data_IF_080417678205
#
_entry.id   IF_080417678205
#
_cell.length_a   1.000
_cell.length_b   1.000
_cell.length_c   1.000
_cell.angle_alpha   90.00
_cell.angle_beta   90.00
_cell.angle_gamma   90.00
#
_symmetry.space_group_name_H-M   'P 1'
#
loop_
_entity.id
_entity.type
_entity.pdbx_description
1 polymer ?
#
# COMPACT_ATOMS: atom_id res chain seq x y z
N UNK A 1 -4.99 15.34 10.68
CA UNK A 1 -4.26 15.34 9.30
C UNK A 1 -4.38 15.12 7.75
N UNK A 2 -3.58 16.63 7.19
CA UNK A 2 -4.57 16.46 5.42
C UNK A 2 -3.96 15.00 5.47
N UNK A 3 -4.61 15.13 4.23
CA UNK A 3 -3.99 13.73 3.27
C UNK A 3 -2.79 13.91 2.85
N UNK A 4 -2.16 15.10 2.23
CA UNK A 4 -1.35 15.13 2.12
C UNK A 4 -0.10 14.45 2.99
N UNK A 5 -0.29 15.03 4.64
CA UNK A 5 0.14 14.72 5.80
C UNK A 5 0.43 13.41 5.86
N UNK A 6 -0.27 12.90 5.77
CA UNK A 6 -0.77 11.13 5.85
C UNK A 6 -0.03 10.30 4.76
N UNK A 7 -0.11 10.93 3.44
CA UNK A 7 1.07 10.24 2.57
C UNK A 7 2.02 10.20 3.03
N UNK A 8 2.55 11.18 3.17
CA UNK A 8 4.33 12.12 3.72
C UNK A 8 4.64 11.11 5.05
N UNK A 9 3.65 10.85 5.58
CA UNK A 9 4.10 10.17 7.42
C UNK A 9 3.95 8.78 6.86
N UNK A 10 3.25 8.14 5.54
CA UNK A 10 3.43 7.02 5.50
C UNK A 10 4.89 6.38 4.60
N UNK A 11 4.98 7.39 3.76
CA UNK A 11 6.17 7.68 2.49
C UNK A 11 7.61 7.30 3.43
N UNK A 12 7.30 7.90 5.02
CA UNK A 12 8.87 8.44 5.50
C UNK A 12 8.79 7.05 6.45
N UNK A 13 8.40 5.67 6.17
CA UNK A 13 8.49 4.67 6.96
C UNK A 13 9.33 3.91 6.24
N UNK A 14 10.07 3.27 6.73
CA UNK A 14 11.16 2.06 5.90
C UNK A 14 10.96 1.10 6.02
N UNK A 15 9.86 0.26 6.62
CA UNK A 15 9.84 -1.32 6.18
C UNK A 15 8.50 -0.77 6.43
N UNK A 16 7.66 -1.55 5.22
CA UNK A 16 6.31 -1.54 4.81
C UNK A 16 5.86 -2.68 4.41
N UNK A 17 4.68 -3.35 5.03
CA UNK A 17 3.96 -4.30 3.64
C UNK A 17 3.12 -4.02 2.73
N UNK A 18 3.49 -4.97 1.54
CA UNK A 18 3.12 -4.59 0.22
C UNK A 18 1.91 -5.83 0.32
N UNK A 19 0.52 -5.87 0.87
CA UNK A 19 -1.04 -6.88 0.43
C UNK A 19 -0.89 -6.96 -0.77
N UNK A 20 -0.85 -8.36 -1.14
CA UNK A 20 -1.31 -8.62 -2.51
C UNK A 20 -0.22 -8.58 -3.52
N UNK A 21 0.67 -8.34 -3.69
CA UNK A 21 2.09 -8.86 -4.29
C UNK A 21 1.71 -10.25 -4.51
N UNK A 22 1.79 -10.04 -6.90
CA UNK A 22 1.06 -11.08 -6.78
C UNK A 22 2.51 -11.68 -7.50
N UNK A 23 2.67 -13.22 -7.28
CA UNK A 23 3.78 -13.76 -7.80
C UNK A 23 3.86 -13.75 -9.36
N UNK A 24 3.00 -13.28 -10.54
CA UNK A 24 3.24 -13.02 -11.50
C UNK A 24 3.92 -11.83 -11.83
N UNK A 25 5.46 -12.11 -12.28
CA UNK A 25 6.34 -10.91 -12.54
C UNK A 25 5.58 -10.10 -13.60
N UNK A 26 4.65 -10.35 -14.24
CA UNK A 26 4.58 -8.78 -15.23
C UNK A 26 2.95 -8.23 -14.61
N UNK A 27 2.22 -8.55 -13.25
CA UNK A 27 1.13 -7.96 -12.96
C UNK A 27 1.95 -6.62 -12.17
N UNK A 28 0.75 -5.92 -11.72
CA UNK A 28 0.65 -4.25 -11.39
C UNK A 28 1.57 -4.11 -10.23
N UNK A 29 0.86 -4.98 -9.42
CA UNK A 29 1.30 -5.08 -7.72
C UNK A 29 2.82 -5.60 -7.77
N UNK A 30 3.07 -6.23 -8.55
CA UNK A 30 4.58 -6.30 -8.82
C UNK A 30 5.94 -5.21 -9.04
N UNK A 31 5.31 -4.88 -10.25
CA UNK A 31 5.46 -3.54 -10.75
C UNK A 31 5.71 -2.56 -9.39
N UNK A 32 4.88 -2.37 -8.56
CA UNK A 32 4.53 -1.44 -7.52
C UNK A 32 5.54 -1.78 -6.16
N UNK A 33 5.60 -2.84 -5.95
CA UNK A 33 6.59 -3.98 -4.76
C UNK A 33 7.92 -3.32 -5.15
N UNK A 34 8.50 -3.81 -6.45
CA UNK A 34 9.52 -3.68 -6.88
C UNK A 34 9.69 -2.08 -6.69
N UNK A 35 8.96 -1.28 -7.18
CA UNK A 35 9.60 0.12 -6.80
C UNK A 35 9.60 0.48 -5.86
N UNK A 36 8.95 -0.03 -4.76
CA UNK A 36 9.53 0.37 -2.90
C UNK A 36 10.61 -0.40 -3.49
N UNK A 37 11.15 -1.55 -3.23
CA UNK A 37 12.39 -1.68 -2.84
C UNK A 37 13.54 -0.89 -3.58
N UNK A 38 12.97 -0.77 -5.04
CA UNK A 38 14.14 0.12 -5.81
C UNK A 38 14.43 1.40 -5.31
N UNK A 39 13.62 1.98 -4.60
CA UNK A 39 13.39 3.29 -3.77
C UNK A 39 14.14 3.17 -2.31
N UNK A 40 14.77 1.74 -1.91
CA UNK A 40 15.32 1.67 -0.62
C UNK A 40 14.79 1.18 0.51
N UNK A 41 13.30 0.98 0.42
CA UNK A 41 12.08 0.37 1.36
C UNK A 41 12.55 -1.04 1.35
N UNK A 42 12.13 -1.22 2.34
CA UNK A 42 12.70 -2.79 3.27
C UNK A 42 11.00 -3.49 3.18
N UNK A 43 10.50 -3.24 1.70
CA UNK A 43 8.74 -3.77 1.37
C UNK A 43 9.23 -5.09 1.46
N UNK A 44 7.70 -5.80 2.28
CA UNK A 44 7.07 -6.98 3.10
C UNK A 44 6.30 -7.64 2.06
N UNK A 45 6.80 -8.93 1.16
CA UNK A 45 5.53 -8.56 0.48
C UNK A 45 4.30 -9.80 0.90
N UNK A 46 3.03 -9.73 1.27
CA UNK A 46 2.63 -10.40 1.68
C UNK A 46 1.33 -11.26 0.75
N UNK A 47 1.10 -12.43 -0.08
CA UNK A 47 0.69 -12.97 -0.72
C UNK A 47 0.46 -14.45 -0.25
N UNK A 48 -0.73 -15.08 0.25
CA UNK A 48 -1.12 -16.39 0.60
C UNK A 48 -1.12 -17.45 0.14
N UNK A 49 -0.57 -16.96 -1.37
CA UNK A 49 0.10 -18.55 -2.37
C UNK A 49 1.20 -18.85 -2.59
N UNK A 50 2.37 -17.43 -1.75
CA UNK A 50 3.56 -17.84 -2.17
C UNK A 50 4.59 -17.52 -1.08
N UNK A 51 5.50 -18.63 -0.88
CA UNK A 51 6.39 -18.69 0.25
C UNK A 51 7.56 -17.60 -0.01
N UNK A 52 8.10 -17.17 -0.95
CA UNK A 52 9.22 -16.63 -1.72
C UNK A 52 8.76 -15.55 -2.76
N UNK A 53 8.86 -14.08 -3.04
CA UNK A 53 8.60 -13.20 -4.00
C UNK A 53 10.04 -12.25 -4.49
N UNK A 54 10.62 -13.26 -5.55
CA UNK A 54 11.74 -12.62 -5.85
C UNK A 54 13.06 -12.81 -5.08
N UNK A 55 13.53 -14.00 -4.07
CA UNK A 55 14.27 -14.41 -2.93
C UNK A 55 13.99 -13.58 -1.83
N UNK A 56 13.03 -12.85 -1.48
CA UNK A 56 12.38 -12.42 -0.13
C UNK A 56 11.14 -13.32 0.74
N UNK A 57 10.90 -13.52 1.70
CA UNK A 57 9.97 -14.27 2.30
C UNK A 57 9.26 -13.27 2.37
N UNK A 58 8.32 -14.42 1.62
CA UNK A 58 6.77 -13.76 1.54
C UNK A 58 5.84 -14.28 2.58
N UNK A 59 4.90 -13.56 3.53
CA UNK A 59 4.00 -13.88 4.41
C UNK A 59 2.60 -14.43 3.84
N UNK A 60 2.24 -14.62 4.51
CA UNK A 60 0.50 -15.04 4.26
C UNK A 60 -0.47 -13.94 4.67
N UNK A 61 -0.20 -13.67 5.34
CA UNK A 61 -0.94 -12.11 6.39
C UNK A 61 -0.22 -11.57 6.80
N UNK A 62 -0.70 -10.30 7.07
CA UNK A 62 -0.03 -9.38 8.19
C UNK A 62 0.36 -9.70 9.64
N UNK A 63 0.02 -10.64 9.82
CA UNK A 63 -0.17 -10.94 11.48
C UNK A 63 1.38 -12.03 11.65
N UNK A 64 1.98 -12.60 10.21
CA UNK A 64 2.77 -13.37 10.64
C UNK A 64 4.31 -12.63 10.12
N UNK A 65 4.49 -11.36 9.93
CA UNK A 65 5.22 -10.47 9.65
C UNK A 65 6.52 -10.41 10.91
N UNK A 66 7.39 -10.78 10.86
CA UNK A 66 8.93 -10.45 11.81
C UNK A 66 9.60 -10.22 10.88
N UNK A 67 10.75 -9.13 11.26
CA UNK A 67 9.94 -8.06 12.39
C UNK A 67 8.73 -7.45 11.93
N UNK A 68 8.07 -6.96 12.95
CA UNK A 68 6.78 -6.08 12.84
C UNK A 68 7.04 -5.25 11.90
N UNK A 69 6.24 -4.84 10.69
CA UNK A 69 5.83 -3.44 10.26
C UNK A 69 4.72 -2.59 10.86
N UNK A 70 5.00 -0.86 10.47
CA UNK A 70 4.07 -0.07 10.89
C UNK A 70 2.77 0.51 9.94
N UNK A 71 3.62 0.15 8.84
CA UNK A 71 2.78 0.78 7.40
C UNK A 71 2.31 -0.56 6.59
N UNK A 72 1.51 -0.19 5.74
CA UNK A 72 0.75 -1.22 4.28
C UNK A 72 0.26 -0.89 3.88
N UNK A 73 0.31 -0.68 2.49
CA UNK A 73 -0.15 -0.52 1.48
C UNK A 73 -0.98 -2.28 0.97
N UNK A 74 -2.90 -1.62 1.11
CA UNK A 74 -3.12 -2.90 0.73
C UNK A 74 -3.58 -2.52 -0.72
N UNK A 75 -3.68 -3.47 -1.78
CA UNK A 75 -3.86 -3.86 -3.06
C UNK A 75 -4.14 -5.24 -3.62
N UNK A 76 -5.17 -5.74 -2.84
CA UNK A 76 -6.08 -6.46 -2.93
C UNK A 76 -7.15 -6.07 -3.33
N UNK A 77 -8.33 -6.79 -3.90
CA UNK A 77 -9.45 -6.00 -4.31
C UNK A 77 -10.54 -5.57 -3.19
N UNK A 78 -11.72 -4.55 -3.32
CA UNK A 78 -12.02 -4.09 -2.18
C UNK A 78 -12.72 -4.98 -1.54
N UNK A 79 -13.19 -6.25 -1.87
CA UNK A 79 -14.33 -7.36 -1.10
C UNK A 79 -13.31 -7.94 -0.30
N UNK A 80 -11.60 -7.76 -0.19
CA UNK A 80 -10.88 -8.41 0.98
C UNK A 80 -10.21 -7.32 1.90
N UNK A 81 -10.80 -6.05 1.58
CA UNK A 81 -10.38 -5.07 2.23
C UNK A 81 -10.67 -4.81 3.77
N UNK A 82 -11.79 -5.55 4.23
CA UNK A 82 -11.98 -5.32 5.67
C UNK A 82 -11.11 -6.41 6.47
N UNK A 83 -11.37 -7.21 5.92
CA UNK A 83 -10.29 -8.42 6.40
C UNK A 83 -9.44 -8.36 6.71
N UNK A 84 -8.65 -7.69 5.82
CA UNK A 84 -7.17 -7.42 5.79
C UNK A 84 -6.88 -6.03 6.68
N UNK A 85 -7.93 -4.68 6.95
CA UNK A 85 -7.89 -4.28 8.06
C UNK A 85 -7.45 -4.53 9.31
N UNK A 86 -8.40 -5.34 9.49
CA UNK A 86 -8.55 -6.73 10.63
C UNK A 86 -7.28 -7.26 11.16
N UNK A 87 -6.83 -7.90 10.07
CA UNK A 87 -5.45 -8.65 10.56
C UNK A 87 -4.58 -7.31 10.64
N UNK A 88 -3.94 -6.23 9.71
CA UNK A 88 -3.56 -5.47 9.96
C UNK A 88 -3.48 -4.66 11.46
N UNK A 89 -4.88 -4.29 12.15
CA UNK A 89 -4.89 -3.64 13.58
C UNK A 89 -4.50 -4.52 14.73
N UNK A 90 -4.89 -6.21 13.87
CA UNK A 90 -4.48 -7.47 15.18
C UNK A 90 -2.26 -7.34 15.07
N UNK A 91 -2.06 -6.90 13.66
CA UNK A 91 -0.49 -7.07 14.27
C UNK A 91 -0.13 -5.30 14.32
N UNK A 92 -0.80 -4.91 14.92
CA UNK A 92 -0.24 -3.55 15.54
C UNK A 92 0.31 -2.42 14.54
N UNK A 93 -0.20 -2.42 13.39
CA UNK A 93 0.00 -1.80 12.10
C UNK A 93 -0.71 -0.42 11.85
N UNK A 94 0.12 0.54 11.83
CA UNK A 94 -0.91 2.27 12.48
C UNK A 94 -0.80 2.42 11.32
N UNK A 95 -0.73 2.28 10.46
CA UNK A 95 -0.85 3.15 9.12
C UNK A 95 -1.08 2.30 7.89
N UNK A 96 -2.08 2.68 7.03
CA UNK A 96 -3.00 1.78 6.44
C UNK A 96 -3.29 2.57 4.90
N UNK A 97 -2.64 2.04 3.47
CA UNK A 97 -3.03 2.93 2.04
C UNK A 97 -4.00 1.88 1.74
N UNK A 98 -5.19 2.00 1.67
CA UNK A 98 -6.20 1.32 0.32
C UNK A 98 -5.71 1.79 -0.82
N UNK A 99 -4.65 0.90 -1.56
CA UNK A 99 -4.48 1.60 -3.25
C UNK A 99 -5.88 1.89 -4.04
N UNK A 100 -5.72 3.10 -4.74
CA UNK A 100 -6.70 2.93 -5.88
C UNK A 100 -5.96 4.14 -6.99
N UNK A 101 -5.98 3.72 -8.20
CA UNK A 101 -5.65 4.18 -9.51
C UNK A 101 -7.20 4.95 -9.95
N UNK A 102 -7.52 3.89 -10.60
CA UNK A 102 -8.81 3.85 -11.17
C UNK A 102 -10.14 3.07 -10.98
N UNK A 103 -11.34 3.33 -10.90
CA UNK A 103 -12.22 2.18 -10.03
C UNK A 103 -11.80 2.66 -9.18
N UNK A 104 -12.31 1.29 -8.05
CA UNK A 104 -12.62 0.96 -6.88
C UNK A 104 -11.45 0.47 -6.10
N UNK A 105 -10.35 0.22 -6.36
CA UNK A 105 -8.89 -0.29 -6.36
C UNK A 105 -9.25 -1.42 -4.86
N UNK A 106 -8.40 -1.26 -3.88
CA UNK A 106 -8.55 -1.73 -2.43
C UNK A 106 -9.68 -0.52 -1.82
N UNK A 107 -10.21 0.53 -1.92
CA UNK A 107 -11.11 1.36 -1.01
C UNK A 107 -12.48 0.64 -1.08
N UNK A 108 -12.55 -0.06 0.45
CA UNK A 108 -13.86 -0.02 0.97
C UNK A 108 -14.44 0.41 2.36
N UNK A 109 -15.30 1.36 2.32
CA UNK A 109 -15.71 1.99 3.04
C UNK A 109 -15.90 1.62 5.35
N UNK A 110 -15.85 -0.03 5.01
CA UNK A 110 -16.04 -0.53 5.93
C UNK A 110 -14.81 -0.82 6.29
N UNK A 111 -13.64 -0.62 5.80
CA UNK A 111 -12.44 -0.76 6.09
C UNK A 111 -12.52 0.30 6.37
N UNK A 112 -12.15 1.31 5.69
CA UNK A 112 -12.06 2.70 6.10
C UNK A 112 -12.28 3.07 7.73
N UNK A 113 -13.43 2.43 7.41
CA UNK A 113 -14.34 3.36 9.02
C UNK A 113 -13.86 2.33 10.23
N UNK A 114 -13.16 0.74 10.30
CA UNK A 114 -12.46 0.26 10.93
C UNK A 114 -11.37 0.66 11.48
N UNK A 115 -10.77 0.91 10.57
CA UNK A 115 -9.14 1.57 10.64
C UNK A 115 -9.51 3.03 11.94
N UNK A 116 -9.94 3.60 11.33
CA UNK A 116 -10.21 5.40 11.46
C UNK A 116 -10.96 4.61 13.41
N UNK A 117 -11.92 3.89 13.73
CA UNK A 117 -12.13 3.84 14.81
C UNK A 117 -11.23 2.85 15.48
N UNK A 118 -10.17 3.00 14.98
CA UNK A 118 -8.90 1.99 15.54
C UNK A 118 -8.01 2.93 15.92
N UNK A 119 -7.96 4.30 15.81
CA UNK A 119 -7.14 5.30 15.78
C UNK A 119 -6.18 5.12 14.83
N UNK A 120 -6.12 4.22 13.48
CA UNK A 120 -4.78 4.26 12.48
C UNK A 120 -5.34 5.10 11.45
N UNK A 121 -3.87 5.59 11.04
CA UNK A 121 -3.84 6.78 10.33
C UNK A 121 -4.07 5.95 8.65
N UNK A 122 -5.22 5.88 7.79
CA UNK A 122 -5.72 5.71 6.52
C UNK A 122 -5.35 6.48 5.23
N UNK A 123 -4.68 6.65 4.48
CA UNK A 123 -4.82 6.92 3.24
C UNK A 123 -6.15 6.25 2.62
N UNK A 124 -7.12 6.60 1.95
CA UNK A 124 -8.04 5.92 1.46
C UNK A 124 -7.92 6.38 -0.38
N UNK A 125 -7.64 5.65 -1.07
CA UNK A 125 -6.89 5.68 -2.41
C UNK A 125 -5.69 6.13 -2.88
N UNK A 126 -5.70 6.46 -3.87
CA UNK A 126 -4.72 7.22 -4.49
C UNK A 126 -3.57 6.08 -4.39
N UNK A 127 -2.46 6.25 -6.07
CA UNK A 127 -1.58 5.71 -6.55
C UNK A 127 -0.16 5.89 -5.90
N UNK A 128 0.78 5.45 -4.89
CA UNK A 128 1.96 6.08 -4.37
C UNK A 128 3.33 6.26 -5.65
N UNK A 129 2.86 5.70 -7.11
CA UNK A 129 3.76 6.09 -7.84
C UNK A 129 3.29 8.16 -8.06
N UNK A 130 2.45 8.66 -8.10
CA UNK A 130 1.99 9.79 -7.85
C UNK A 130 3.13 11.17 -7.13
N UNK A 131 3.72 9.74 -6.05
CA UNK A 131 4.28 10.91 -4.72
C UNK A 131 5.51 10.76 -4.42
N UNK A 132 6.04 9.20 -5.30
CA UNK A 132 7.81 9.60 -5.54
C UNK A 132 8.46 10.47 -6.24
N UNK A 133 9.51 11.04 -5.83
CA UNK A 133 9.67 12.24 -6.15
C UNK A 133 11.37 11.61 -7.61
N UNK A 134 11.29 12.73 -8.70
CA UNK A 134 12.22 12.54 -9.33
C UNK A 134 11.11 12.14 -10.94
N UNK A 135 12.43 12.05 -11.77
CA UNK A 135 11.68 12.40 -12.98
C UNK A 135 11.48 10.97 -13.80
N UNK A 136 10.89 11.17 -15.01
CA UNK A 136 10.66 9.58 -15.44
C UNK A 136 9.16 9.19 -15.98
N UNK A 137 8.94 8.18 -15.58
CA UNK A 137 7.46 7.41 -15.34
C UNK A 137 6.65 8.06 -14.48
N UNK A 138 7.36 7.83 -12.97
CA UNK A 138 6.85 8.76 -12.42
C UNK A 138 6.02 9.99 -11.86
N UNK A 139 7.28 11.11 -12.71
CA UNK A 139 7.09 12.14 -13.25
C UNK A 139 5.54 12.36 -14.05
N UNK A 140 5.78 11.90 -15.37
CA UNK A 140 4.84 11.64 -16.34
C UNK A 140 3.47 11.30 -15.73
N UNK A 141 3.77 10.31 -15.14
CA UNK A 141 2.24 9.61 -14.15
C UNK A 141 1.50 10.56 -13.13
N UNK A 142 2.26 11.03 -12.30
CA UNK A 142 1.89 11.97 -11.44
C UNK A 142 1.47 13.28 -12.57
N UNK A 143 1.97 13.76 -13.50
CA UNK A 143 1.44 14.92 -14.48
C UNK A 143 0.07 14.53 -15.09
N UNK A 144 -0.33 13.22 -15.64
CA UNK A 144 -1.00 12.97 -15.98
C UNK A 144 -2.42 13.24 -15.07
N UNK A 145 -2.31 12.67 -13.93
CA UNK A 145 -3.21 12.97 -12.82
C UNK A 145 -3.69 14.30 -12.18
N UNK A 146 -2.63 15.34 -12.46
CA UNK A 146 -2.09 16.96 -12.05
C UNK A 146 -4.22 17.03 -13.52
N UNK A 147 -3.34 17.01 -14.47
CA UNK A 147 -4.51 17.42 -15.60
C UNK A 147 -5.48 16.61 -15.85
N UNK A 148 -6.07 15.38 -15.01
CA UNK A 148 -7.51 15.24 -14.56
C UNK A 148 -7.86 15.35 -13.39
N UNK A 149 -7.22 16.35 -12.39
CA UNK A 149 -7.97 17.13 -10.94
C UNK A 149 -7.60 16.20 -10.20
N UNK A 150 -7.50 15.20 -10.27
CA UNK A 150 -6.93 13.80 -9.02
C UNK A 150 -5.96 14.20 -8.05
N UNK A 151 -5.20 15.43 -8.19
CA UNK A 151 -3.21 14.96 -7.38
C UNK A 151 -4.20 16.13 -6.20
N UNK A 152 -3.94 15.23 -4.69
CA UNK A 152 -4.18 15.97 -3.32
C UNK A 152 -3.29 17.10 -3.62
N UNK A 153 -3.39 18.41 -2.77
CA UNK A 153 -3.60 19.54 -2.97
C UNK A 153 -2.86 19.86 -1.44
#
# INVERSE_FOLDING_TARGET
MTERQLIDDFLAQKRIAVIGVSRNSRDFTRAMYNEFIRRGYDAVPVNPNAAEIDGRESFARAGLIDPKVEAALIMTPATQSEAIARECAEAGIQRVWFYRATGRGAVDERAVDFCESRGMQVVAGRCPFMFFPGPGFHGMHAFLVKLIGRYPR
#
